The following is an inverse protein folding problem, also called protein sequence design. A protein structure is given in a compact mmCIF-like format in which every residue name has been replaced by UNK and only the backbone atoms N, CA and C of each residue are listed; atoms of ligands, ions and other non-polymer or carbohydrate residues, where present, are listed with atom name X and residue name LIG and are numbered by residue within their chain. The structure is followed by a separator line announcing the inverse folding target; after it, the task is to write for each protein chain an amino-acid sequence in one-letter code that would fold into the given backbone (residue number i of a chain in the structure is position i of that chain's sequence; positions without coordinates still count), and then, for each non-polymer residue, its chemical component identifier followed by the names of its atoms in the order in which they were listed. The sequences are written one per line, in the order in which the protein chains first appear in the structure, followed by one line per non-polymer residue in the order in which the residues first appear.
data_IF_064754182403
#
_entry.id   IF_064754182403
#
_cell.length_a   1.000
_cell.length_b   1.000
_cell.length_c   1.000
_cell.angle_alpha   90.00
_cell.angle_beta   90.00
_cell.angle_gamma   90.00
#
_symmetry.space_group_name_H-M   'P 1'
#
loop_
_entity.id
_entity.type
_entity.pdbx_description
1 polymer ?
#
# COMPACT_ATOMS: atom_id res chain seq x y z
N UNK A 1 51.35 -27.25 -34.43
CA UNK A 1 50.86 -26.79 -35.68
C UNK A 1 49.97 -27.69 -36.49
N UNK A 2 48.60 -27.46 -36.84
CA UNK A 2 47.74 -28.63 -37.67
C UNK A 2 46.48 -28.05 -37.68
N UNK A 3 46.17 -28.18 -39.13
CA UNK A 3 44.45 -28.16 -39.70
C UNK A 3 44.01 -26.68 -40.16
N UNK A 4 44.23 -27.09 -41.49
CA UNK A 4 43.47 -26.17 -42.72
C UNK A 4 41.66 -26.41 -42.76
N UNK A 5 41.26 -25.82 -42.78
CA UNK A 5 39.87 -25.45 -43.04
C UNK A 5 39.22 -26.21 -44.18
N UNK A 6 38.58 -26.93 -44.28
CA UNK A 6 37.93 -26.96 -45.54
C UNK A 6 36.36 -27.72 -45.48
N UNK A 7 34.92 -27.25 -45.94
CA UNK A 7 33.99 -28.10 -46.59
C UNK A 7 32.50 -27.80 -45.69
N UNK A 8 31.26 -26.78 -46.01
CA UNK A 8 30.19 -26.58 -45.22
C UNK A 8 29.62 -27.45 -45.37
N UNK A 9 28.72 -27.37 -44.44
CA UNK A 9 27.31 -28.45 -44.46
C UNK A 9 25.78 -27.22 -43.63
N UNK A 10 25.68 -26.76 -44.82
CA UNK A 10 23.46 -26.80 -44.87
C UNK A 10 23.52 -25.87 -43.62
N UNK A 11 23.18 -24.57 -43.49
CA UNK A 11 21.69 -24.21 -42.96
C UNK A 11 20.32 -24.24 -42.97
N UNK A 12 20.30 -25.73 -42.22
CA UNK A 12 18.94 -25.21 -41.61
C UNK A 12 18.37 -24.70 -41.07
N UNK A 13 17.38 -23.76 -41.56
CA UNK A 13 16.56 -22.77 -41.20
C UNK A 13 15.54 -23.59 -40.25
N UNK A 14 15.63 -23.33 -38.86
CA UNK A 14 15.16 -23.57 -37.89
C UNK A 14 14.29 -22.29 -37.91
N UNK A 15 13.08 -22.33 -38.06
CA UNK A 15 11.82 -21.65 -37.51
C UNK A 15 11.65 -21.70 -36.17
N UNK A 16 12.33 -21.17 -35.43
CA UNK A 16 11.92 -20.81 -33.88
C UNK A 16 10.39 -20.13 -34.00
N UNK A 17 9.28 -21.10 -33.93
CA UNK A 17 8.04 -20.79 -33.28
C UNK A 17 8.49 -19.42 -31.64
N UNK A 18 8.88 -18.68 -31.72
CA UNK A 18 9.11 -18.08 -30.44
C UNK A 18 7.38 -17.73 -29.80
N UNK A 19 6.94 -19.40 -29.31
CA UNK A 19 5.60 -19.17 -27.86
C UNK A 19 6.08 -18.04 -27.06
N UNK A 20 5.25 -16.75 -27.99
CA UNK A 20 4.68 -15.83 -27.02
C UNK A 20 3.85 -15.97 -25.52
N UNK A 21 4.89 -17.03 -25.09
CA UNK A 21 4.20 -17.50 -23.33
C UNK A 21 3.45 -16.11 -23.18
N UNK A 22 2.24 -15.43 -23.12
CA UNK A 22 1.15 -14.60 -21.84
C UNK A 22 1.57 -15.09 -21.03
N UNK A 23 2.76 -14.33 -20.63
CA UNK A 23 2.87 -14.29 -19.02
C UNK A 23 2.04 -13.44 -18.35
N UNK A 24 1.37 -14.69 -17.88
CA UNK A 24 0.14 -13.98 -16.95
C UNK A 24 0.80 -12.96 -15.42
N UNK A 25 0.75 -11.68 -15.77
CA UNK A 25 1.61 -10.58 -15.46
C UNK A 25 1.69 -11.01 -13.90
N UNK A 26 2.71 -10.95 -13.71
CA UNK A 26 2.75 -11.34 -11.84
C UNK A 26 2.79 -10.45 -11.06
N UNK A 27 2.30 -10.04 -9.94
CA UNK A 27 1.87 -9.55 -8.94
C UNK A 27 2.70 -8.16 -9.60
N UNK A 28 2.24 -6.70 -10.00
CA UNK A 28 3.48 -5.65 -9.41
C UNK A 28 3.32 -4.87 -7.90
N UNK A 29 3.61 -4.64 -7.30
CA UNK A 29 3.32 -4.30 -5.88
C UNK A 29 2.89 -2.81 -6.04
N UNK A 30 1.91 -2.03 -5.68
CA UNK A 30 1.23 -1.18 -5.68
C UNK A 30 2.16 -0.43 -4.54
N UNK A 31 1.90 1.18 -4.89
CA UNK A 31 3.29 1.64 -4.01
C UNK A 31 2.66 3.12 -4.20
N UNK A 32 2.37 3.80 -2.56
CA UNK A 32 2.16 4.58 -3.08
C UNK A 32 3.69 5.72 -1.63
N UNK A 33 4.02 6.87 -1.83
CA UNK A 33 4.86 6.94 -0.78
C UNK A 33 4.46 9.10 -0.91
N UNK A 34 4.94 9.28 0.66
CA UNK A 34 4.61 10.48 1.10
C UNK A 34 6.23 10.90 1.94
N UNK A 35 6.68 12.09 2.16
CA UNK A 35 7.64 12.39 2.61
C UNK A 35 7.11 13.84 3.59
N UNK A 36 6.76 13.77 4.77
CA UNK A 36 7.14 14.94 5.62
C UNK A 36 7.98 15.30 6.77
N UNK A 37 8.21 16.24 6.26
CA UNK A 37 9.79 16.94 7.33
C UNK A 37 10.68 15.85 7.22
N UNK A 38 11.16 15.48 8.10
CA UNK A 38 12.78 14.46 8.15
C UNK A 38 11.99 12.68 8.08
N UNK A 39 10.70 12.35 8.10
CA UNK A 39 9.79 11.02 7.90
C UNK A 39 9.53 11.06 6.35
N UNK A 40 9.99 9.48 6.13
CA UNK A 40 9.38 8.65 5.01
C UNK A 40 8.47 7.90 5.03
N UNK A 41 7.42 8.08 4.61
CA UNK A 41 6.09 7.06 4.98
C UNK A 41 5.80 6.12 3.27
N UNK A 42 6.39 4.83 3.72
CA UNK A 42 5.84 4.14 2.20
C UNK A 42 4.35 3.29 2.20
N UNK A 43 3.55 3.53 1.62
CA UNK A 43 2.23 2.10 1.80
C UNK A 43 2.41 1.48 0.63
N UNK A 44 2.30 0.27 0.99
CA UNK A 44 2.64 -1.13 -0.50
C UNK A 44 1.76 -1.98 -0.17
N UNK A 45 0.56 -2.55 -1.53
CA UNK A 45 0.22 -3.84 -1.67
C UNK A 45 0.26 -4.65 -2.76
N UNK A 46 0.29 -5.80 -2.51
CA UNK A 46 0.63 -6.86 -3.38
C UNK A 46 -0.47 -6.91 -4.37
N UNK A 47 -0.50 -6.40 -5.51
CA UNK A 47 -1.49 -5.96 -6.45
C UNK A 47 -1.63 -6.72 -7.78
N UNK A 48 -2.88 -7.29 -8.28
CA UNK A 48 -3.23 -7.77 -9.28
C UNK A 48 -3.60 -6.95 -10.34
N UNK A 49 -3.52 -6.48 -11.46
CA UNK A 49 -3.87 -5.23 -12.38
C UNK A 49 -5.00 -6.12 -12.94
N UNK A 50 -6.70 -5.32 -12.57
CA UNK A 50 -8.13 -6.57 -13.46
C UNK A 50 -7.45 -6.44 -14.74
N UNK A 51 -6.69 -5.92 -15.51
CA UNK A 51 -6.30 -5.66 -17.04
C UNK A 51 -7.93 -5.29 -17.78
N UNK A 52 -9.05 -4.85 -17.35
CA UNK A 52 -10.40 -4.57 -17.64
C UNK A 52 -10.49 -3.45 -17.34
N UNK A 53 -10.74 -2.19 -17.99
CA UNK A 53 -11.16 -1.09 -17.62
C UNK A 53 -12.06 -0.64 -16.85
N UNK A 54 -12.90 -1.78 -16.46
CA UNK A 54 -14.06 -1.79 -15.75
C UNK A 54 -13.98 -2.65 -14.50
N UNK A 55 -13.32 -2.54 -14.44
CA UNK A 55 -12.96 -3.78 -13.06
C UNK A 55 -11.47 -3.22 -12.44
N UNK A 56 -11.77 -2.77 -11.08
CA UNK A 56 -10.75 -2.56 -9.59
C UNK A 56 -9.45 -3.29 -9.70
N UNK A 57 -8.41 -2.87 -8.94
CA UNK A 57 -7.44 -3.90 -8.71
C UNK A 57 -7.58 -4.46 -8.00
N UNK A 58 -7.34 -6.18 -7.80
CA UNK A 58 -7.42 -6.74 -6.82
C UNK A 58 -5.82 -6.70 -5.37
N UNK A 59 -5.91 -6.29 -4.92
CA UNK A 59 -5.41 -6.14 -3.72
C UNK A 59 -4.94 -7.49 -2.50
N UNK A 60 -4.03 -7.58 -2.18
CA UNK A 60 -3.62 -8.19 -0.74
C UNK A 60 -3.16 -7.06 0.28
N UNK A 61 -3.26 -7.88 1.47
CA UNK A 61 -2.84 -6.88 3.14
C UNK A 61 -1.75 -5.77 2.36
N UNK A 62 -1.82 -4.70 3.12
CA UNK A 62 -0.87 -3.32 2.75
C UNK A 62 0.13 -3.41 3.61
N UNK A 63 0.63 -2.71 3.83
CA UNK A 63 2.04 -2.36 4.53
C UNK A 63 2.52 -0.90 4.61
N UNK A 64 2.51 -0.65 5.58
CA UNK A 64 2.98 0.52 6.12
C UNK A 64 4.92 0.64 6.71
N UNK A 65 5.47 1.13 5.76
CA UNK A 65 7.02 0.86 5.97
C UNK A 65 7.19 3.08 6.08
N UNK A 66 8.01 3.16 7.30
CA UNK A 66 8.14 4.08 8.17
C UNK A 66 9.35 4.59 8.29
N UNK A 67 10.41 5.69 7.94
CA UNK A 67 11.87 5.60 8.11
C UNK A 67 11.94 7.32 8.16
N UNK A 68 13.36 7.28 9.02
CA UNK A 68 13.37 8.53 9.87
C UNK A 68 14.86 8.39 10.64
N UNK A 69 15.74 9.15 10.06
CA UNK A 69 17.35 9.18 10.89
C UNK A 69 17.58 7.85 10.71
N UNK A 70 17.81 7.19 9.78
CA UNK A 70 18.35 5.52 9.22
C UNK A 70 17.79 4.76 10.19
N UNK A 71 16.82 5.28 11.11
CA UNK A 71 15.66 3.77 11.64
C UNK A 71 14.23 3.63 10.63
N UNK A 72 14.61 2.27 10.76
CA UNK A 72 12.92 1.89 9.70
C UNK A 72 11.88 0.72 10.21
N UNK A 73 10.82 1.25 10.22
CA UNK A 73 9.51 0.48 11.09
C UNK A 73 8.43 -0.04 9.97
N UNK A 74 8.11 -1.50 9.62
CA UNK A 74 7.52 -1.67 8.76
C UNK A 74 6.26 -2.63 9.32
N UNK A 75 5.21 -2.17 9.33
CA UNK A 75 3.73 -3.04 9.63
C UNK A 75 2.86 -3.26 8.98
N UNK A 76 2.17 -3.94 9.08
CA UNK A 76 1.06 -4.52 8.06
C UNK A 76 -0.18 -3.69 8.47
N UNK A 77 -1.29 -3.72 7.86
CA UNK A 77 -2.24 -2.65 8.03
C UNK A 77 -3.43 -3.29 7.91
N UNK A 78 -4.48 -2.83 8.37
CA UNK A 78 -4.71 -1.80 8.95
C UNK A 78 -4.02 -1.94 10.62
N UNK A 79 -3.27 -0.95 11.92
CA UNK A 79 -2.71 -0.89 12.44
C UNK A 79 -4.14 -0.15 13.68
N UNK A 80 -5.02 -0.69 14.05
CA UNK A 80 -5.86 0.26 14.20
C UNK A 80 -5.80 0.20 16.15
N UNK A 81 -6.34 1.39 16.70
CA UNK A 81 -6.04 1.29 17.90
C UNK A 81 -7.31 0.22 19.05
N UNK A 82 -7.42 0.56 20.01
CA UNK A 82 -7.75 -0.72 21.01
C UNK A 82 -9.84 -0.33 20.50
N UNK A 83 -10.07 1.32 20.68
CA UNK A 83 -11.48 1.12 20.79
C UNK A 83 -12.04 0.93 18.81
N UNK A 84 -11.45 1.68 18.08
CA UNK A 84 -11.40 1.06 16.86
C UNK A 84 -11.93 0.08 16.14
N UNK A 85 -10.86 -0.86 16.73
CA UNK A 85 -10.81 -2.43 16.49
C UNK A 85 -12.20 -2.97 17.19
N UNK A 86 -12.50 -2.71 18.41
CA UNK A 86 -13.61 -3.26 19.12
C UNK A 86 -14.76 -2.87 18.38
N UNK A 87 -15.16 -1.84 17.78
CA UNK A 87 -16.12 -0.96 17.73
C UNK A 87 -16.60 -2.08 16.31
N UNK A 88 -15.80 -2.31 15.14
CA UNK A 88 -15.30 -2.80 14.22
C UNK A 88 -16.22 -4.15 14.28
N UNK A 89 -15.48 -4.62 15.50
CA UNK A 89 -15.65 -6.91 15.38
C UNK A 89 -17.23 -6.55 16.07
N UNK A 90 -17.46 -5.69 17.41
CA UNK A 90 -18.63 -5.43 18.07
C UNK A 90 -20.26 -5.42 17.17
N UNK A 91 -19.77 -4.39 15.66
CA UNK A 91 -20.73 -4.50 14.88
C UNK A 91 -20.70 -5.20 13.55
N UNK A 92 -20.01 -6.18 13.59
CA UNK A 92 -20.05 -7.87 12.98
C UNK A 92 -19.22 -7.32 11.85
N UNK A 93 -18.35 -6.28 11.71
CA UNK A 93 -17.01 -5.74 10.77
C UNK A 93 -16.02 -6.59 10.76
N UNK A 94 -15.26 -7.10 10.05
CA UNK A 94 -13.86 -7.83 10.30
C UNK A 94 -12.74 -6.92 9.85
N UNK A 95 -12.23 -6.34 10.56
CA UNK A 95 -10.47 -5.53 10.30
C UNK A 95 -9.59 -5.96 9.09
N UNK A 96 -9.59 -7.07 8.48
CA UNK A 96 -8.78 -7.78 7.71
C UNK A 96 -9.18 -6.97 6.31
N UNK A 97 -10.71 -6.92 6.40
CA UNK A 97 -11.39 -6.17 5.14
C UNK A 97 -11.21 -4.78 4.97
N UNK A 98 -10.43 -4.12 5.85
CA UNK A 98 -10.13 -3.10 5.63
C UNK A 98 -8.60 -2.17 4.99
N UNK A 99 -9.22 -1.65 3.88
CA UNK A 99 -7.78 -1.01 3.20
C UNK A 99 -7.76 0.49 3.25
N UNK A 100 -6.52 1.13 3.07
CA UNK A 100 -6.08 2.46 3.19
C UNK A 100 -7.00 2.51 1.69
N UNK A 101 -7.71 3.79 1.70
CA UNK A 101 -8.00 4.66 0.40
C UNK A 101 -7.99 6.24 0.73
N UNK A 102 -7.52 6.88 1.56
CA UNK A 102 -6.89 7.57 1.30
C UNK A 102 -5.74 8.22 2.37
N UNK A 103 -5.38 8.69 1.87
CA UNK A 103 -3.89 9.09 3.44
C UNK A 103 -2.63 10.28 3.09
N UNK A 104 -2.51 10.49 4.66
CA UNK A 104 -1.67 12.20 3.56
C UNK A 104 -1.34 12.33 5.26
N UNK A 105 0.04 13.23 4.93
CA UNK A 105 1.03 13.17 6.27
C UNK A 105 1.08 14.88 6.89
N UNK A 106 1.77 15.03 7.72
CA UNK A 106 1.70 16.62 8.09
C UNK A 106 2.86 17.13 9.11
N UNK A 107 2.77 17.78 9.53
CA UNK A 107 3.76 18.70 10.04
C UNK A 107 3.18 19.01 11.43
N UNK A 108 3.68 18.34 12.53
CA UNK A 108 2.70 19.14 13.62
C UNK A 108 3.81 19.66 14.87
N UNK A 109 3.44 20.52 16.19
CA UNK A 109 4.18 20.94 17.17
C UNK A 109 4.77 19.49 17.79
N UNK A 110 4.06 18.29 17.91
CA UNK A 110 4.53 17.32 18.80
C UNK A 110 5.43 15.99 17.63
N UNK A 111 5.49 16.54 16.22
CA UNK A 111 5.74 15.03 15.12
C UNK A 111 5.52 15.20 14.16
N UNK A 112 6.31 14.59 13.46
CA UNK A 112 5.66 14.34 11.32
C UNK A 112 4.67 12.94 11.91
N UNK A 113 3.15 13.41 11.46
CA UNK A 113 2.48 12.47 11.44
C UNK A 113 1.97 11.67 10.33
N UNK A 114 1.36 10.49 10.21
CA UNK A 114 0.47 10.34 8.59
C UNK A 114 -0.73 9.63 9.54
N UNK A 115 -1.55 9.91 8.79
CA UNK A 115 -3.31 9.90 8.83
C UNK A 115 -3.79 8.70 7.49
N UNK A 116 -4.31 7.69 7.71
CA UNK A 116 -4.80 6.67 7.20
C UNK A 116 -5.97 6.72 7.04
N UNK A 117 -6.76 6.95 6.14
CA UNK A 117 -8.20 6.51 6.04
C UNK A 117 -8.61 5.11 5.53
N UNK A 118 -9.08 4.38 6.05
CA UNK A 118 -9.76 3.08 5.69
C UNK A 118 -11.00 2.77 5.46
N UNK A 119 -11.07 1.96 4.40
CA UNK A 119 -12.60 1.31 3.95
C UNK A 119 -12.67 0.31 3.58
N UNK A 120 -13.98 -0.47 3.87
CA UNK A 120 -13.84 -1.60 3.13
C UNK A 120 -14.57 -2.03 1.54
N UNK A 121 -14.62 -0.45 0.82
CA UNK A 121 -14.66 -0.38 -0.29
C UNK A 121 -16.34 0.23 -0.93
N UNK A 122 -16.78 0.38 -0.04
CA UNK A 122 -18.60 0.39 -0.02
C UNK A 122 -19.15 0.49 0.98
N UNK A 123 -20.31 0.78 0.98
CA UNK A 123 -21.47 0.79 2.17
C UNK A 123 -21.79 1.61 2.64
N UNK A 124 -22.91 1.72 3.56
CA UNK A 124 -22.79 2.59 4.81
C UNK A 124 -22.79 2.13 6.24
N UNK A 125 -22.32 0.84 6.12
CA UNK A 125 -22.11 0.33 7.52
C UNK A 125 -21.47 0.95 8.77
N UNK A 126 -22.06 0.95 9.76
CA UNK A 126 -20.96 1.48 10.93
C UNK A 126 -19.54 1.11 10.81
N UNK A 127 -19.23 0.02 10.68
CA UNK A 127 -17.73 -0.47 10.67
C UNK A 127 -16.98 0.10 9.35
N UNK A 128 -17.68 0.00 8.49
CA UNK A 128 -16.94 0.70 6.64
C UNK A 128 -15.91 1.38 6.82
N UNK A 129 -15.98 2.49 7.56
CA UNK A 129 -14.82 3.48 7.59
C UNK A 129 -14.19 3.37 8.97
N UNK A 130 -12.84 3.50 8.70
CA UNK A 130 -12.00 3.79 10.31
C UNK A 130 -10.36 4.61 9.48
N UNK A 131 -9.77 5.35 10.48
CA UNK A 131 -8.80 5.88 10.21
C UNK A 131 -8.07 5.45 11.46
N UNK A 132 -6.20 5.80 11.34
CA UNK A 132 -5.28 5.63 11.76
C UNK A 132 -4.38 6.42 11.72
N UNK A 133 -3.95 7.00 12.95
CA UNK A 133 -2.96 8.16 13.03
C UNK A 133 -1.37 7.41 13.37
N UNK A 134 -0.35 7.67 12.60
CA UNK A 134 0.81 7.00 12.85
C UNK A 134 2.00 8.18 13.48
N UNK A 135 2.91 8.05 14.25
CA UNK A 135 3.73 9.28 14.83
C UNK A 135 5.07 9.15 13.71
N UNK A 136 5.94 9.73 14.09
CA UNK A 136 7.25 9.58 13.02
C UNK A 136 8.38 8.03 13.00
N UNK A 137 7.85 7.51 14.05
CA UNK A 137 8.75 6.11 14.02
C UNK A 137 7.32 5.37 13.46
N UNK A 138 6.55 5.58 13.06
CA UNK A 138 4.91 5.02 12.34
C UNK A 138 4.45 4.20 13.92
N UNK A 139 4.78 4.48 14.70
CA UNK A 139 3.69 3.92 15.52
C UNK A 139 2.22 4.48 15.79
N UNK A 140 1.14 3.33 15.41
CA UNK A 140 -0.01 3.86 15.82
C UNK A 140 -0.02 4.68 16.71
N UNK A 141 -0.95 6.29 16.78
CA UNK A 141 -1.35 6.47 18.19
C UNK A 141 -2.93 6.06 18.42
N UNK A 142 -2.96 5.88 19.78
CA UNK A 142 -4.01 5.78 20.78
C UNK A 142 -4.67 6.77 20.44
N UNK A 143 -5.95 6.71 20.61
CA UNK A 143 -7.06 7.92 21.07
C UNK A 143 -6.93 8.73 21.42
N UNK A 144 -6.62 7.95 22.88
CA UNK A 144 -6.67 9.74 24.13
C UNK A 144 -5.49 10.07 23.73
N UNK A 145 -4.57 9.72 22.96
CA UNK A 145 -3.07 10.72 22.50
C UNK A 145 -3.24 11.31 21.60
N UNK A 146 -4.58 11.32 20.42
CA UNK A 146 -4.61 12.01 19.35
C UNK A 146 -5.48 13.39 19.29
N UNK A 147 -5.73 13.78 20.68
CA UNK A 147 -5.58 15.52 20.80
C UNK A 147 -4.19 15.86 20.67
N UNK A 148 -3.41 15.44 20.64
CA UNK A 148 -1.23 16.13 20.99
C UNK A 148 -1.87 16.62 19.74
N UNK A 149 -2.20 15.60 18.84
CA UNK A 149 -1.93 15.63 17.43
C UNK A 149 -2.84 16.77 16.30
N UNK A 150 -3.65 17.09 17.07
CA UNK A 150 -5.49 17.54 16.68
C UNK A 150 -4.82 19.15 15.30
N UNK A 151 -3.89 19.73 15.20
CA UNK A 151 -3.23 20.53 14.68
C UNK A 151 -2.33 20.05 13.18
N UNK A 152 -2.18 19.06 13.15
CA UNK A 152 -1.36 17.77 12.43
C UNK A 152 -2.44 17.34 11.68
N UNK A 153 -3.69 16.76 12.29
CA UNK A 153 -4.51 16.44 11.52
C UNK A 153 -5.30 17.26 10.62
N UNK A 154 -5.77 18.53 11.29
CA UNK A 154 -6.48 19.45 10.11
C UNK A 154 -6.14 19.82 8.98
N UNK A 155 -4.10 20.06 9.73
CA UNK A 155 -3.49 20.12 8.53
C UNK A 155 -3.16 18.61 7.29
N UNK A 156 -3.75 17.88 7.83
CA UNK A 156 -3.61 16.34 6.69
C UNK A 156 -4.86 16.38 6.09
N UNK A 157 -5.79 16.65 6.79
CA UNK A 157 -7.44 16.89 5.98
C UNK A 157 -7.03 17.28 4.75
N UNK A 158 -6.68 18.94 4.77
CA UNK A 158 -6.30 19.46 3.62
C UNK A 158 -5.58 19.14 2.13
N UNK A 159 -4.79 17.43 2.42
CA UNK A 159 -3.52 17.52 2.05
C UNK A 159 -3.77 15.69 1.59
N UNK A 160 -4.86 14.98 1.74
CA UNK A 160 -5.12 13.74 1.75
C UNK A 160 -4.81 13.28 -0.20
N UNK A 161 -4.32 12.63 -0.40
CA UNK A 161 -4.12 11.60 -1.45
C UNK A 161 -4.84 10.56 -1.47
N UNK A 162 -5.99 10.50 -2.60
CA UNK A 162 -6.52 9.09 -2.57
C UNK A 162 -5.67 8.08 -3.19
N UNK A 163 -5.76 6.97 -2.43
CA UNK A 163 -5.60 5.88 -2.98
C UNK A 163 -6.10 5.27 -4.28
N UNK A 164 -5.60 5.25 -5.24
CA UNK A 164 -5.79 4.90 -6.71
C UNK A 164 -6.61 3.05 -6.14
N UNK A 165 -7.64 3.61 -6.11
CA UNK A 165 -9.30 2.22 -5.92
C UNK A 165 -8.76 0.81 -6.18
N UNK A 166 -8.74 0.34 -5.18
CA UNK A 166 -8.18 -1.22 -4.23
C UNK A 166 -9.43 -1.81 -4.24
N UNK A 167 -9.66 -3.28 -4.62
CA UNK A 167 -10.61 -4.23 -4.41
C UNK A 167 -9.92 -5.13 -3.62
N UNK A 168 -10.47 -5.14 -2.10
CA UNK A 168 -10.41 -6.71 -1.23
C UNK A 168 -10.71 -8.07 -1.62
N UNK A 169 -9.92 -9.00 -1.57
CA UNK A 169 -10.23 -10.29 -1.95
C UNK A 169 -11.15 -10.82 -1.48
#
# INVERSE_FOLDING_TARGET
MSIKQTGGKWLLAATALVHLGCSAGDPAPWREQMTCGGTQYVIESPCKASKDPESLNVCGAQTLTVSRDGQTRRATLPELNKVSAKSIVDTGGKISRLFVTQWGCARGDQGDVAVLYYSIGGGSAPYAEAYTIYDERGVAIEDENSAKYEKALVNSEGHLKKVRSIMPR
#
